data_IF_479893614093
#
_entry.id   IF_479893614093
#
_cell.length_a   1.000
_cell.length_b   1.000
_cell.length_c   1.000
_cell.angle_alpha   90.00
_cell.angle_beta   90.00
_cell.angle_gamma   90.00
#
_symmetry.space_group_name_H-M   'P 1'
#
loop_
_entity.id
_entity.type
_entity.pdbx_description
1 polymer ?
#
# COMPACT_ATOMS: atom_id res chain seq x y z
N UNK A 1 6.90 36.15 65.15
CA UNK A 1 8.36 35.94 63.92
C UNK A 1 8.27 34.91 63.59
N UNK A 2 7.23 34.11 62.59
CA UNK A 2 7.42 32.25 62.41
C UNK A 2 8.20 32.18 60.98
N UNK A 3 9.23 31.48 61.54
CA UNK A 3 10.61 30.98 60.33
C UNK A 3 9.99 29.69 59.40
N UNK A 4 9.20 30.64 58.35
CA UNK A 4 9.04 29.35 56.97
C UNK A 4 10.14 28.28 56.99
N UNK A 5 10.45 27.33 57.13
CA UNK A 5 11.60 26.45 56.83
C UNK A 5 11.73 26.29 55.56
N UNK A 6 12.94 26.44 55.14
CA UNK A 6 13.92 26.64 53.60
C UNK A 6 14.07 25.08 53.47
N UNK A 7 14.12 23.97 54.18
CA UNK A 7 13.95 22.96 54.15
C UNK A 7 12.90 22.03 53.22
N UNK A 8 10.94 22.60 53.17
CA UNK A 8 10.30 21.90 52.14
C UNK A 8 10.66 22.08 51.13
N UNK A 9 11.02 23.75 50.68
CA UNK A 9 11.54 23.99 49.22
C UNK A 9 12.30 23.32 48.26
N UNK A 10 13.68 22.49 49.10
CA UNK A 10 14.71 21.78 48.73
C UNK A 10 13.66 20.85 48.48
N UNK A 11 13.19 19.67 49.59
CA UNK A 11 12.57 18.57 49.28
C UNK A 11 11.61 18.42 47.69
N UNK A 12 10.92 19.46 47.64
CA UNK A 12 10.07 19.70 46.37
C UNK A 12 10.68 19.87 45.05
N UNK A 13 11.58 20.45 44.99
CA UNK A 13 12.37 20.56 43.78
C UNK A 13 13.00 19.25 43.14
N UNK A 14 13.79 18.51 44.46
CA UNK A 14 14.32 17.14 44.34
C UNK A 14 12.86 16.23 43.46
N UNK A 15 11.76 15.92 44.50
CA UNK A 15 11.01 15.05 43.96
C UNK A 15 10.14 15.47 42.65
N UNK A 16 10.42 16.68 42.01
CA UNK A 16 9.84 17.01 40.49
C UNK A 16 10.61 16.84 39.57
N UNK A 17 11.96 17.30 39.78
CA UNK A 17 13.22 16.75 39.23
C UNK A 17 12.98 14.88 39.04
N UNK A 18 12.87 14.14 39.80
CA UNK A 18 12.75 12.95 39.63
C UNK A 18 11.60 11.87 39.23
N UNK A 19 10.68 12.79 39.56
CA UNK A 19 9.42 12.56 38.90
C UNK A 19 9.28 12.75 36.85
N UNK A 20 9.58 13.94 36.69
CA UNK A 20 10.40 14.11 35.54
C UNK A 20 11.00 13.46 34.50
N UNK A 21 12.07 13.16 35.47
CA UNK A 21 13.27 11.73 35.07
C UNK A 21 12.58 9.97 35.13
N UNK A 22 11.59 9.96 35.55
CA UNK A 22 10.89 8.91 35.29
C UNK A 22 10.11 8.87 34.22
N UNK A 23 9.44 9.96 34.14
CA UNK A 23 8.42 10.31 33.17
C UNK A 23 9.22 10.12 31.92
N UNK A 24 10.81 10.92 31.60
CA UNK A 24 11.32 11.08 30.31
C UNK A 24 11.47 9.56 30.00
N UNK A 25 11.94 8.73 30.83
CA UNK A 25 12.77 7.52 30.80
C UNK A 25 11.30 6.50 30.21
N UNK A 26 9.95 6.32 31.28
CA UNK A 26 8.70 5.68 30.26
C UNK A 26 8.63 5.77 28.85
N UNK A 27 8.66 7.57 28.12
CA UNK A 27 8.45 8.05 27.37
C UNK A 27 9.20 7.48 25.97
N UNK A 28 10.64 7.18 26.75
CA UNK A 28 11.82 6.57 25.88
C UNK A 28 11.64 5.20 25.61
N UNK A 29 11.18 4.62 26.65
CA UNK A 29 10.69 3.07 26.40
C UNK A 29 9.37 2.46 25.57
N UNK A 30 8.19 3.47 25.56
CA UNK A 30 7.40 3.60 24.87
C UNK A 30 7.71 4.22 23.18
N UNK A 31 8.49 4.85 22.89
CA UNK A 31 8.97 5.28 21.97
C UNK A 31 10.38 4.13 21.22
N UNK A 32 10.81 3.45 21.94
CA UNK A 32 11.58 2.11 21.75
C UNK A 32 10.72 1.21 21.13
N UNK A 33 9.36 1.06 21.92
CA UNK A 33 8.29 -0.58 21.96
C UNK A 33 8.01 -0.49 20.30
N UNK A 34 7.14 1.17 20.16
CA UNK A 34 6.37 1.76 19.12
C UNK A 34 7.54 1.78 18.08
N UNK A 35 8.40 1.97 17.93
CA UNK A 35 9.49 1.74 16.52
C UNK A 35 9.96 0.53 16.60
N UNK A 36 9.81 -0.45 17.55
CA UNK A 36 9.76 -2.38 17.04
C UNK A 36 8.80 -2.95 16.99
N UNK A 37 7.67 -1.99 17.25
CA UNK A 37 6.34 -2.47 16.73
C UNK A 37 5.94 -2.22 15.10
N UNK A 38 6.42 -1.26 15.03
CA UNK A 38 6.54 -0.39 13.42
C UNK A 38 7.14 -0.91 12.33
N UNK A 39 8.28 -1.44 12.69
CA UNK A 39 9.43 -2.11 11.87
C UNK A 39 9.17 -3.25 11.58
N UNK A 40 8.57 -3.91 12.71
CA UNK A 40 7.78 -5.37 12.26
C UNK A 40 6.83 -5.59 11.57
N UNK A 41 5.62 -4.44 11.81
CA UNK A 41 4.69 -5.06 11.04
C UNK A 41 4.25 -4.16 9.98
N UNK A 42 4.45 -2.73 9.66
CA UNK A 42 4.71 -1.86 8.75
C UNK A 42 4.92 -2.71 7.12
N UNK A 43 6.00 -3.20 6.69
CA UNK A 43 5.92 -3.53 5.52
C UNK A 43 4.84 -5.22 5.68
N UNK A 44 4.98 -5.99 6.59
CA UNK A 44 3.86 -6.95 6.32
C UNK A 44 2.23 -6.90 6.25
N UNK A 45 2.10 -6.24 6.64
CA UNK A 45 0.70 -5.09 6.77
C UNK A 45 0.47 -4.87 5.11
N UNK A 46 1.79 -3.94 4.45
CA UNK A 46 1.42 -3.19 3.52
C UNK A 46 1.02 -4.07 2.51
N UNK A 47 1.96 -4.94 2.48
CA UNK A 47 2.10 -6.45 1.51
C UNK A 47 0.36 -6.82 1.52
N UNK A 48 0.34 -7.11 2.12
CA UNK A 48 -1.37 -7.61 3.17
C UNK A 48 -2.58 -6.98 2.13
N UNK A 49 -2.06 -5.62 2.68
CA UNK A 49 -3.30 -4.63 2.48
C UNK A 49 -3.32 -4.17 0.57
N UNK A 50 -2.07 -4.56 0.45
CA UNK A 50 -1.92 -4.07 -1.30
C UNK A 50 -2.48 -5.17 -1.41
N UNK A 51 -2.17 -6.80 -1.92
CA UNK A 51 -2.72 -8.00 -2.34
C UNK A 51 -4.11 -8.17 -1.85
N UNK A 52 -4.71 -7.41 -0.89
CA UNK A 52 -6.14 -7.42 -0.72
C UNK A 52 -6.91 -6.83 -1.39
N UNK A 53 -6.49 -5.22 -1.68
CA UNK A 53 -6.89 -4.69 -2.65
C UNK A 53 -6.87 -5.13 -4.46
N UNK A 54 -6.13 -6.19 -4.21
CA UNK A 54 -5.99 -6.54 -5.88
C UNK A 54 -6.66 -7.93 -5.82
N UNK A 55 -7.17 -8.77 -4.73
CA UNK A 55 -7.84 -9.65 -4.65
C UNK A 55 -9.39 -9.19 -4.42
N UNK A 56 -9.62 -8.51 -4.06
CA UNK A 56 -10.93 -8.01 -4.01
C UNK A 56 -11.28 -7.41 -5.24
N UNK A 57 -10.71 -6.36 -6.06
CA UNK A 57 -10.59 -5.83 -7.21
C UNK A 57 -10.68 -6.33 -8.60
N UNK A 58 -9.85 -7.87 -8.05
CA UNK A 58 -9.98 -8.56 -9.18
C UNK A 58 -11.02 -9.57 -9.54
N UNK A 59 -11.21 -9.91 -7.86
CA UNK A 59 -12.19 -11.15 -7.63
C UNK A 59 -13.49 -10.47 -8.34
N UNK A 60 -14.04 -8.95 -8.34
CA UNK A 60 -15.48 -8.46 -9.32
C UNK A 60 -15.26 -8.58 -10.58
N UNK A 61 -14.39 -9.04 -11.13
CA UNK A 61 -14.30 -9.15 -12.27
C UNK A 61 -14.36 -10.07 -13.14
N UNK A 62 -14.97 -11.49 -11.99
CA UNK A 62 -15.28 -12.45 -12.54
C UNK A 62 -16.53 -12.55 -12.90
N UNK A 63 -17.57 -11.69 -12.12
CA UNK A 63 -19.11 -11.10 -12.37
C UNK A 63 -19.03 -10.36 -13.46
N UNK A 64 -19.76 -10.57 -14.52
CA UNK A 64 -20.28 -10.06 -15.17
C UNK A 64 -21.42 -8.56 -15.14
N UNK A 65 -21.03 -7.18 -14.90
CA UNK A 65 -21.75 -6.07 -14.48
C UNK A 65 -21.55 -5.60 -13.72
N UNK A 66 -20.93 -6.18 -12.71
CA UNK A 66 -20.33 -5.64 -11.20
C UNK A 66 -18.99 -5.18 -11.62
N UNK A 67 -18.27 -4.69 -12.12
CA UNK A 67 -16.90 -4.06 -12.04
C UNK A 67 -17.42 -3.05 -13.03
N UNK A 68 -16.84 -1.52 -12.15
CA UNK A 68 -17.40 -0.06 -12.85
C UNK A 68 -16.45 -0.11 -13.88
N UNK A 69 -15.32 -0.68 -14.18
CA UNK A 69 -14.24 -0.59 -14.88
C UNK A 69 -14.37 -1.83 -16.03
N UNK A 70 -15.43 -2.23 -16.21
CA UNK A 70 -15.53 -2.89 -17.98
C UNK A 70 -15.18 -2.49 -18.72
N UNK A 71 -15.81 -1.28 -19.15
CA UNK A 71 -15.26 -0.54 -20.49
C UNK A 71 -14.24 -0.50 -20.81
N UNK A 72 -13.40 0.04 -19.43
CA UNK A 72 -12.02 0.22 -19.83
C UNK A 72 -11.33 -0.60 -20.11
N UNK A 73 -11.39 -1.47 -19.17
CA UNK A 73 -10.32 -3.49 -19.00
C UNK A 73 -10.54 -3.38 -20.39
N UNK A 74 -11.91 -3.79 -21.22
CA UNK A 74 -12.13 -4.47 -22.13
C UNK A 74 -11.71 -3.56 -23.53
N UNK A 75 -11.70 -2.40 -23.74
CA UNK A 75 -11.22 -0.96 -24.18
C UNK A 75 -9.28 -1.11 -24.48
N UNK A 76 -8.65 -1.12 -22.69
CA UNK A 76 -7.57 -1.34 -22.65
C UNK A 76 -6.71 -2.73 -23.34
N UNK A 77 -7.76 -3.49 -23.64
CA UNK A 77 -7.27 -5.33 -24.15
C UNK A 77 -7.23 -5.10 -25.39
N UNK A 78 -8.76 -4.50 -26.01
CA UNK A 78 -8.42 -4.49 -27.39
C UNK A 78 -7.24 -3.53 -27.75
N UNK A 79 -6.74 -2.33 -27.40
CA UNK A 79 -5.71 -1.89 -27.56
C UNK A 79 -4.56 -2.41 -27.62
N UNK A 80 -4.07 -2.90 -26.41
CA UNK A 80 -2.90 -4.25 -26.16
C UNK A 80 -2.63 -5.22 -26.63
N UNK A 81 -3.73 -5.77 -27.48
CA UNK A 81 -3.71 -7.14 -28.09
C UNK A 81 -4.30 -6.89 -29.69
N UNK A 82 -4.14 -5.40 -30.21
CA UNK A 82 -4.78 -5.00 -31.47
C UNK A 82 -5.89 -5.47 -32.25
N UNK A 83 -6.72 -5.91 -31.24
CA UNK A 83 -8.41 -6.58 -30.92
C UNK A 83 -8.37 -8.00 -30.84
N UNK A 84 -7.63 -8.53 -31.11
CA UNK A 84 -7.54 -9.98 -30.46
C UNK A 84 -8.31 -10.68 -29.38
N UNK A 85 -8.17 -9.83 -28.41
CA UNK A 85 -9.11 -9.65 -27.29
C UNK A 85 -9.99 -9.00 -26.34
N UNK A 86 -10.75 -9.32 -26.56
CA UNK A 86 -12.24 -8.48 -25.86
C UNK A 86 -13.19 -9.32 -24.98
N UNK A 87 -14.44 -8.49 -24.54
CA UNK A 87 -15.45 -8.71 -24.30
C UNK A 87 -14.85 -9.30 -22.77
N UNK A 88 -15.79 -10.67 -22.19
CA UNK A 88 -15.55 -11.41 -21.07
C UNK A 88 -13.82 -11.74 -20.83
N UNK A 89 -13.64 -12.27 -22.08
CA UNK A 89 -12.20 -12.79 -21.90
C UNK A 89 -10.91 -11.65 -21.28
N UNK A 90 -11.37 -10.34 -21.64
CA UNK A 90 -10.09 -9.62 -21.17
C UNK A 90 -10.48 -9.56 -19.80
N UNK A 91 -11.85 -9.28 -19.46
CA UNK A 91 -12.36 -9.00 -17.69
C UNK A 91 -11.81 -10.07 -17.22
N UNK A 92 -11.77 -11.95 -17.70
CA UNK A 92 -11.23 -13.08 -16.63
C UNK A 92 -9.87 -13.17 -16.84
N UNK A 93 -9.23 -12.86 -18.03
CA UNK A 93 -7.55 -12.67 -18.00
C UNK A 93 -7.41 -11.84 -17.13
N UNK A 94 -7.77 -10.42 -17.20
CA UNK A 94 -7.40 -9.66 -16.00
C UNK A 94 -7.58 -10.02 -14.73
N UNK A 95 -9.11 -10.15 -13.99
CA UNK A 95 -9.20 -11.35 -12.75
C UNK A 95 -8.62 -12.22 -12.24
N UNK A 96 -7.89 -12.99 -13.25
CA UNK A 96 -6.97 -13.98 -12.98
C UNK A 96 -5.53 -13.76 -12.30
N UNK A 97 -4.86 -12.49 -13.37
CA UNK A 97 -3.86 -11.63 -13.08
C UNK A 97 -3.51 -11.25 -11.96
N UNK A 98 -4.79 -9.88 -11.27
CA UNK A 98 -4.93 -9.26 -10.36
C UNK A 98 -5.11 -9.96 -8.88
N UNK A 99 -6.05 -11.09 -8.95
CA UNK A 99 -6.11 -12.20 -8.38
C UNK A 99 -4.89 -13.01 -7.90
N UNK A 100 -4.53 -13.31 -8.62
CA UNK A 100 -3.22 -14.26 -8.77
C UNK A 100 -2.03 -13.47 -7.73
N UNK A 101 -1.60 -11.87 -8.20
CA UNK A 101 -0.83 -11.00 -7.57
C UNK A 101 -1.03 -11.18 -6.46
N UNK A 102 -2.42 -10.44 -5.70
CA UNK A 102 -2.88 -10.43 -4.58
C UNK A 102 -2.90 -11.29 -3.50
N UNK A 103 -3.05 -12.48 -4.05
CA UNK A 103 -2.91 -14.40 -3.59
C UNK A 103 -1.84 -13.97 -3.07
N UNK A 104 -0.68 -14.54 -4.46
CA UNK A 104 0.79 -14.44 -3.89
C UNK A 104 1.33 -13.24 -2.85
N UNK A 105 0.96 -12.08 -2.98
CA UNK A 105 1.13 -10.68 -2.15
C UNK A 105 1.07 -11.12 -0.78
N UNK A 106 -0.30 -11.66 -0.36
CA UNK A 106 -0.82 -12.07 0.86
C UNK A 106 -0.29 -13.28 1.48
N UNK A 107 0.09 -14.08 0.90
CA UNK A 107 1.02 -15.43 0.99
C UNK A 107 1.98 -15.26 1.56
N UNK A 108 2.81 -14.51 0.80
CA UNK A 108 4.06 -14.11 1.47
C UNK A 108 5.35 -15.07 1.28
N UNK A 109 4.90 -16.13 1.13
CA UNK A 109 5.87 -17.22 0.65
C UNK A 109 6.38 -16.96 -0.97
N UNK A 110 5.64 -16.53 -1.73
CA UNK A 110 5.97 -16.34 -3.21
C UNK A 110 5.81 -15.00 -3.68
N UNK A 111 6.14 -13.82 -2.74
CA UNK A 111 5.90 -12.18 -2.78
C UNK A 111 7.09 -11.75 -4.06
N UNK A 112 7.66 -12.48 -4.66
CA UNK A 112 8.97 -12.34 -5.64
C UNK A 112 7.76 -12.49 -6.81
N UNK A 113 7.44 -13.52 -6.98
CA UNK A 113 6.30 -13.85 -8.09
C UNK A 113 5.30 -12.94 -7.87
N UNK A 114 4.52 -12.36 -6.63
CA UNK A 114 3.20 -11.76 -6.91
C UNK A 114 3.87 -10.14 -7.20
N UNK A 115 4.55 -9.96 -7.08
CA UNK A 115 5.24 -8.38 -7.87
C UNK A 115 5.87 -8.65 -9.00
N UNK A 116 6.14 -9.46 -9.45
CA UNK A 116 6.09 -9.95 -11.15
C UNK A 116 4.99 -9.28 -11.72
N UNK A 117 4.29 -10.86 -10.88
CA UNK A 117 2.28 -10.56 -11.72
C UNK A 117 1.94 -9.29 -11.66
N UNK A 118 2.04 -8.78 -10.33
CA UNK A 118 1.46 -7.27 -10.16
C UNK A 118 1.83 -6.40 -11.03
N UNK A 119 3.35 -6.10 -11.65
CA UNK A 119 4.14 -5.61 -12.30
C UNK A 119 3.55 -5.94 -13.90
N UNK A 120 3.03 -6.58 -14.67
CA UNK A 120 1.89 -7.56 -15.38
C UNK A 120 0.92 -6.42 -15.47
N UNK A 121 0.07 -6.48 -14.03
CA UNK A 121 -1.08 -5.80 -14.18
C UNK A 121 -1.08 -4.68 -14.08
N UNK A 122 -0.20 -3.88 -13.43
CA UNK A 122 0.52 -2.42 -13.63
C UNK A 122 0.60 -1.94 -15.23
N UNK A 123 0.83 -2.59 -16.26
CA UNK A 123 0.82 -2.37 -17.42
C UNK A 123 -0.55 -2.30 -18.24
N UNK A 124 -1.02 -3.11 -17.68
CA UNK A 124 -2.79 -2.91 -18.22
C UNK A 124 -3.31 -1.91 -17.39
N UNK A 125 -2.89 -1.78 -15.96
CA UNK A 125 -4.03 -0.81 -15.74
C UNK A 125 -3.64 0.79 -15.72
N UNK A 126 -2.45 1.07 -15.79
CA UNK A 126 -1.79 2.63 -16.46
C UNK A 126 -1.99 2.86 -17.73
N UNK A 127 -2.12 1.58 -18.78
CA UNK A 127 -2.32 1.73 -20.09
C UNK A 127 -3.36 3.33 -20.63
N UNK A 128 -4.49 3.25 -20.47
CA UNK A 128 -4.98 4.13 -20.04
C UNK A 128 -4.88 5.53 -20.13
N UNK A 129 -3.87 5.71 -19.51
CA UNK A 129 -2.78 7.24 -19.21
C UNK A 129 -2.61 7.67 -20.39
N UNK A 130 -2.20 6.60 -21.30
CA UNK A 130 -1.51 6.73 -22.72
C UNK A 130 -2.26 7.15 -23.83
N UNK A 131 -3.41 5.83 -23.94
CA UNK A 131 -4.57 5.45 -24.80
C UNK A 131 -5.91 6.42 -24.88
N UNK A 132 -6.38 6.69 -23.38
CA UNK A 132 -7.53 7.09 -23.13
C UNK A 132 -7.94 8.20 -22.05
N UNK A 133 -6.46 9.02 -22.80
CA UNK A 133 -6.59 10.20 -21.45
C UNK A 133 -7.98 11.20 -21.94
N UNK A 134 -8.49 11.18 -22.84
CA UNK A 134 -9.87 12.10 -22.53
C UNK A 134 -10.57 11.29 -21.86
N UNK A 135 -11.03 10.31 -21.93
CA UNK A 135 -12.15 9.75 -20.49
C UNK A 135 -10.96 9.68 -19.08
N UNK A 136 -10.10 10.29 -18.73
CA UNK A 136 -9.43 9.94 -17.85
C UNK A 136 -9.88 12.24 -17.10
N UNK A 137 -9.73 12.73 -18.27
CA UNK A 137 -9.66 14.17 -17.70
C UNK A 137 -10.34 14.91 -18.97
N UNK A 138 -11.00 15.78 -18.41
CA UNK A 138 -12.06 17.30 -19.17
C UNK A 138 -11.37 18.11 -18.89
N UNK A 139 -11.72 19.25 -19.55
CA UNK A 139 -11.99 20.63 -19.06
C UNK A 139 -11.70 20.84 -18.21
N UNK A 140 -13.41 20.56 -17.66
CA UNK A 140 -13.21 20.99 -15.77
C UNK A 140 -12.61 20.29 -14.62
N UNK A 141 -11.42 18.84 -15.51
CA UNK A 141 -10.75 18.00 -14.18
C UNK A 141 -10.91 17.39 -14.14
N UNK A 142 -9.90 16.24 -13.48
CA UNK A 142 -9.98 15.05 -13.52
C UNK A 142 -11.27 14.20 -13.10
N UNK A 143 -12.15 13.27 -14.15
CA UNK A 143 -12.88 12.49 -14.29
C UNK A 143 -13.03 11.31 -12.86
N UNK A 144 -14.09 10.60 -12.24
CA UNK A 144 -14.17 9.93 -11.22
C UNK A 144 -12.97 9.18 -11.43
N UNK A 145 -13.05 8.20 -13.50
CA UNK A 145 -12.13 7.23 -13.67
C UNK A 145 -10.58 7.64 -13.64
N UNK A 146 -10.30 8.78 -14.37
CA UNK A 146 -9.01 9.65 -14.00
C UNK A 146 -8.70 9.75 -12.47
N UNK A 147 -9.39 9.78 -11.30
CA UNK A 147 -9.63 9.87 -10.02
C UNK A 147 -8.80 8.41 -9.66
N UNK A 148 -9.80 7.34 -10.07
CA UNK A 148 -8.76 6.01 -9.15
C UNK A 148 -8.26 5.45 -10.53
N UNK A 149 -7.82 6.18 -11.89
CA UNK A 149 -6.36 5.77 -12.40
C UNK A 149 -5.19 6.52 -11.53
N UNK A 150 -5.59 7.75 -10.72
CA UNK A 150 -4.26 8.69 -10.24
C UNK A 150 -3.84 7.97 -9.00
N UNK A 151 -5.22 8.14 -8.35
CA UNK A 151 -4.59 6.93 -7.17
C UNK A 151 -3.82 5.32 -7.12
N UNK A 152 -3.51 5.06 -8.33
CA UNK A 152 -2.98 3.69 -8.28
C UNK A 152 -1.64 4.07 -8.03
N UNK A 153 -1.05 5.63 -8.04
CA UNK A 153 0.41 5.84 -7.97
C UNK A 153 0.81 5.18 -6.27
N UNK A 154 -0.50 5.39 -5.32
CA UNK A 154 0.35 4.77 -3.61
C UNK A 154 -0.18 3.46 -3.88
N UNK A 155 -0.01 2.66 -4.99
CA UNK A 155 -0.29 1.53 -5.03
C UNK A 155 1.46 1.16 -5.32
N UNK A 156 1.63 1.39 -6.08
CA UNK A 156 3.13 1.57 -7.35
C UNK A 156 3.83 2.04 -6.29
N UNK A 157 3.75 2.84 -5.53
CA UNK A 157 4.73 3.18 -4.42
C UNK A 157 4.51 2.26 -3.11
N UNK A 158 3.57 1.50 -3.22
CA UNK A 158 3.53 0.68 -2.17
C UNK A 158 4.35 -0.73 -2.44
N UNK A 159 4.13 -1.26 -3.69
CA UNK A 159 4.73 -1.98 -4.58
C UNK A 159 5.88 -1.98 -4.52
N UNK A 160 6.63 -0.69 -4.92
CA UNK A 160 8.18 -0.19 -4.53
C UNK A 160 8.79 -0.75 -3.54
N UNK A 161 8.15 -0.35 -2.33
CA UNK A 161 8.65 -0.34 -0.75
C UNK A 161 8.95 -1.65 -0.41
N UNK A 162 7.60 -2.14 -0.74
CA UNK A 162 7.79 -3.92 -0.49
C UNK A 162 8.79 -5.01 -2.00
N UNK A 163 9.00 -4.34 -2.95
CA UNK A 163 9.83 -5.15 -3.89
C UNK A 163 10.86 -4.67 -2.94
N UNK A 164 11.26 -3.76 -2.37
CA UNK A 164 12.71 -3.52 -2.30
C UNK A 164 13.27 -4.10 -0.67
N UNK A 165 12.10 -4.48 0.05
CA UNK A 165 12.39 -5.67 1.01
C UNK A 165 12.35 -6.82 0.61
N UNK A 166 11.57 -7.34 -0.24
CA UNK A 166 11.82 -8.86 -0.74
C UNK A 166 13.02 -9.18 -1.58
N UNK A 167 13.25 -8.13 -2.68
CA UNK A 167 14.62 -8.24 -2.92
C UNK A 167 15.94 -8.07 -2.13
N UNK A 168 15.93 -7.37 -1.64
CA UNK A 168 17.20 -7.26 -0.82
C UNK A 168 17.72 -8.75 0.37
N UNK A 169 16.34 -9.78 0.51
CA UNK A 169 17.14 -10.96 0.99
C UNK A 169 17.45 -11.88 0.39
N UNK A 170 18.77 -11.89 0.03
CA UNK A 170 19.61 -12.80 -1.20
C UNK A 170 21.17 -11.57 -1.21
N UNK A 171 21.50 -10.71 -0.41
CA UNK A 171 23.12 -10.42 -0.74
C UNK A 171 23.34 -11.61 0.52
N UNK A 172 23.98 -12.72 0.36
CA UNK A 172 24.41 -13.61 1.06
C UNK A 172 25.96 -13.19 1.26
N UNK A 173 26.75 -13.54 2.45
CA UNK A 173 27.89 -13.56 2.83
C UNK A 173 28.55 -14.41 1.52
N UNK A 174 29.33 -13.71 0.81
CA UNK A 174 30.31 -15.16 0.53
C UNK A 174 31.72 -14.18 0.11
#
# INVERSE_FOLDING_TARGET
MTTISAHGLSQAGTRRSADRRSLAARLADAEGALKAFLERWSIPALRVALGAVFVVFGALKFIPGVSPLEPLVEATWGVLTFGLVGGQLALVLTAVIETTAGLLLISGRFARLGLVVLAVAFVGILSPIVFFTDQLVTVDGPTLLGQYVAKNVVLIAAALVIASRVLRGRSGTR
#
